data_IF_712993598554
#
_entry.id   IF_712993598554
#
_cell.length_a   1.000
_cell.length_b   1.000
_cell.length_c   1.000
_cell.angle_alpha   90.00
_cell.angle_beta   90.00
_cell.angle_gamma   90.00
#
_symmetry.space_group_name_H-M   'P 1'
#
loop_
_entity.id
_entity.type
_entity.pdbx_description
1 polymer ?
#
# COMPACT_ATOMS: atom_id res chain seq x y z
N UNK A 1 -10.38 10.10 -11.06
CA UNK A 1 -8.94 10.35 -10.95
C UNK A 1 -8.00 9.28 -10.91
N UNK A 2 -7.30 8.55 -11.83
CA UNK A 2 -6.15 7.75 -11.49
C UNK A 2 -5.05 7.92 -11.26
N UNK A 3 -3.90 7.78 -10.62
CA UNK A 3 -2.61 7.90 -10.10
C UNK A 3 -1.61 6.98 -10.27
N UNK A 4 -0.86 7.33 -11.10
CA UNK A 4 0.43 6.04 -11.47
C UNK A 4 1.17 6.61 -10.71
N UNK A 5 1.82 5.59 -9.83
CA UNK A 5 3.21 6.13 -9.63
C UNK A 5 4.37 4.93 -9.76
N UNK A 6 5.31 5.57 -10.34
CA UNK A 6 6.14 4.41 -11.07
C UNK A 6 8.03 5.43 -10.57
N UNK A 7 8.76 4.82 -10.78
CA UNK A 7 10.34 5.14 -10.33
C UNK A 7 10.52 6.06 -9.24
N UNK A 8 9.73 5.53 -8.27
CA UNK A 8 10.25 6.54 -6.84
C UNK A 8 9.14 7.52 -6.77
N UNK A 9 8.01 7.43 -7.64
CA UNK A 9 6.57 8.08 -7.26
C UNK A 9 6.57 8.08 -6.19
N UNK A 10 5.75 9.33 -5.37
CA UNK A 10 5.36 8.59 -4.00
C UNK A 10 3.80 9.99 -3.93
N UNK A 11 2.75 9.08 -3.30
CA UNK A 11 2.07 10.04 -2.99
C UNK A 11 1.48 9.74 -1.23
N UNK A 12 1.20 11.10 -0.55
CA UNK A 12 0.88 11.16 0.68
C UNK A 12 -0.56 11.59 1.17
N UNK A 13 -0.87 10.53 1.22
CA UNK A 13 -2.73 10.52 1.49
C UNK A 13 -2.87 11.18 3.36
N UNK A 14 -2.75 12.26 3.48
CA UNK A 14 -2.74 12.94 5.13
C UNK A 14 -4.64 12.86 5.39
N UNK A 15 -4.75 13.61 6.36
CA UNK A 15 -5.85 13.11 7.25
C UNK A 15 -6.82 13.90 6.33
N UNK A 16 -8.07 13.73 6.25
CA UNK A 16 -8.99 13.89 5.43
C UNK A 16 -8.94 13.73 3.75
N UNK A 17 -7.85 13.53 3.37
CA UNK A 17 -7.43 13.29 1.94
C UNK A 17 -8.07 11.64 1.72
N UNK A 18 -8.47 11.60 0.22
CA UNK A 18 -8.29 10.27 -0.29
C UNK A 18 -8.43 10.25 -1.74
N UNK A 19 -7.26 8.96 -1.81
CA UNK A 19 -7.16 9.12 -3.18
C UNK A 19 -7.57 7.44 -3.76
N UNK A 20 -8.21 7.35 -4.90
CA UNK A 20 -8.88 6.48 -5.57
C UNK A 20 -8.25 5.99 -6.57
N UNK A 21 -8.31 4.91 -7.04
CA UNK A 21 -7.38 4.05 -8.14
C UNK A 21 -6.35 4.22 -8.19
N UNK A 22 -5.35 4.69 -7.46
CA UNK A 22 -3.97 4.31 -7.12
C UNK A 22 -3.18 3.13 -7.98
N UNK A 23 -2.50 2.93 -8.71
CA UNK A 23 -1.70 2.38 -9.27
C UNK A 23 -0.63 2.26 -8.72
N UNK A 24 0.06 1.26 -8.16
CA UNK A 24 1.52 1.79 -7.45
C UNK A 24 2.69 0.32 -8.29
N UNK A 25 3.52 0.73 -9.33
CA UNK A 25 4.00 0.05 -10.11
C UNK A 25 5.89 0.23 -9.67
N UNK A 26 6.43 -0.22 -10.17
CA UNK A 26 7.99 -0.62 -9.91
C UNK A 26 8.63 0.78 -9.17
N UNK A 27 9.08 0.31 -7.52
CA UNK A 27 9.79 1.72 -6.74
C UNK A 27 8.64 2.75 -6.45
N UNK A 28 7.51 2.43 -6.59
CA UNK A 28 6.38 3.65 -6.32
C UNK A 28 5.95 3.20 -4.85
N UNK A 29 5.75 4.49 -4.11
CA UNK A 29 5.09 4.35 -2.80
C UNK A 29 4.03 5.43 -2.47
N UNK A 30 2.86 4.70 -1.74
CA UNK A 30 1.70 4.87 -1.11
C UNK A 30 1.74 5.49 0.47
N UNK A 31 1.83 6.22 1.15
CA UNK A 31 1.06 6.41 2.32
C UNK A 31 0.36 6.79 2.63
N UNK A 32 -0.26 6.07 3.28
CA UNK A 32 -1.62 6.26 3.58
C UNK A 32 -2.03 6.83 5.23
N UNK A 33 -1.32 8.08 5.74
CA UNK A 33 -1.48 8.44 6.92
C UNK A 33 -2.69 8.34 7.59
N UNK A 34 -2.89 8.42 9.39
CA UNK A 34 -4.07 8.31 10.01
C UNK A 34 -4.75 9.45 9.76
N UNK A 35 -6.01 9.06 9.54
CA UNK A 35 -7.44 9.48 9.14
C UNK A 35 -7.78 9.97 7.54
N UNK A 36 -6.71 9.36 6.70
CA UNK A 36 -6.57 9.08 5.41
C UNK A 36 -7.31 7.85 4.32
N UNK A 37 -7.45 8.35 3.52
CA UNK A 37 -8.41 7.00 2.99
C UNK A 37 -7.45 6.37 1.43
N UNK A 38 -7.09 5.51 1.23
CA UNK A 38 -7.41 4.87 0.02
C UNK A 38 -7.95 3.52 -0.85
N UNK A 39 -8.69 4.10 -1.82
CA UNK A 39 -9.80 3.01 -2.10
C UNK A 39 -9.34 2.39 -3.63
N UNK A 40 -9.19 1.09 -3.48
CA UNK A 40 -9.26 0.61 -4.79
C UNK A 40 -7.31 0.66 -5.26
N UNK A 41 -7.13 0.70 -4.90
CA UNK A 41 -5.36 0.74 -4.56
C UNK A 41 -4.82 -0.94 -5.85
N UNK A 42 -4.03 -0.58 -6.36
CA UNK A 42 -3.19 -1.88 -7.46
C UNK A 42 -1.82 -1.79 -6.79
N UNK A 43 -1.03 -2.49 -6.11
CA UNK A 43 -0.32 -2.81 -5.60
C UNK A 43 0.78 -3.56 -6.75
N UNK A 44 1.68 -3.10 -7.64
CA UNK A 44 2.35 -3.80 -8.37
C UNK A 44 4.34 -4.30 -7.73
N UNK A 45 4.91 -3.43 -6.48
CA UNK A 45 5.98 -3.60 -6.29
C UNK A 45 6.12 -3.42 -4.62
N UNK A 46 7.52 -3.73 -4.14
CA UNK A 46 7.66 -3.23 -2.60
C UNK A 46 7.53 -5.32 -2.20
N UNK A 47 7.61 -5.42 -3.27
CA UNK A 47 7.98 -7.63 -2.19
C UNK A 47 9.12 -8.26 -3.44
N UNK A 48 9.68 -7.56 -3.99
CA UNK A 48 10.81 -7.39 -5.35
C UNK A 48 11.80 -8.47 -3.88
N UNK A 49 12.46 -8.55 -3.29
CA UNK A 49 13.58 -9.26 -2.16
C UNK A 49 12.53 -10.18 -1.56
N UNK A 50 11.01 -10.36 -1.78
CA UNK A 50 10.81 -12.01 -0.37
C UNK A 50 10.25 -10.91 0.14
N UNK A 51 9.60 -11.65 1.53
CA UNK A 51 9.09 -11.17 3.04
C UNK A 51 9.29 -11.03 3.92
N UNK A 52 10.70 -11.31 4.15
CA UNK A 52 11.62 -10.55 4.91
C UNK A 52 12.36 -9.45 4.34
N UNK A 53 12.33 -9.16 3.29
CA UNK A 53 12.91 -7.76 2.78
C UNK A 53 12.65 -6.27 3.50
N UNK A 54 13.55 -5.49 3.60
CA UNK A 54 12.77 -4.05 4.37
C UNK A 54 12.53 -3.35 3.14
N UNK A 55 11.04 -3.29 2.76
CA UNK A 55 10.48 -2.64 1.54
C UNK A 55 10.05 -0.92 2.22
N UNK A 56 10.94 -0.44 3.05
CA UNK A 56 10.20 0.83 3.80
C UNK A 56 9.89 2.33 2.95
N UNK A 57 9.63 2.08 1.73
CA UNK A 57 9.72 2.65 0.66
C UNK A 57 9.20 2.82 -0.70
N UNK A 58 8.74 1.12 -0.47
CA UNK A 58 8.07 1.02 -1.71
C UNK A 58 6.72 0.39 -1.36
N UNK A 59 5.21 0.26 -2.19
CA UNK A 59 4.27 -0.43 -2.04
C UNK A 59 3.54 0.14 -1.24
N UNK A 60 2.57 0.03 -0.45
CA UNK A 60 1.58 0.78 0.17
C UNK A 60 1.94 0.72 1.97
N UNK A 61 2.12 1.32 2.45
CA UNK A 61 1.98 1.95 3.62
C UNK A 61 0.54 2.29 4.39
N UNK A 62 0.32 1.95 5.22
CA UNK A 62 -1.27 1.89 5.91
C UNK A 62 -1.22 2.51 7.54
N UNK A 63 -1.03 3.26 7.76
CA UNK A 63 -1.45 4.04 9.65
C UNK A 63 -3.20 4.68 9.42
N UNK A 64 -3.78 4.95 8.07
CA UNK A 64 -5.07 5.16 8.04
C UNK A 64 -6.32 4.02 7.36
N UNK A 65 -6.59 4.07 6.78
CA UNK A 65 -7.41 2.95 6.08
C UNK A 65 -7.45 2.91 4.54
N UNK A 66 -7.25 1.31 4.16
CA UNK A 66 -7.29 1.28 3.07
C UNK A 66 -8.01 0.09 2.63
N UNK A 67 -8.87 0.00 1.44
CA UNK A 67 -10.38 0.26 1.29
C UNK A 67 -10.06 -0.84 -0.60
N UNK A 68 -10.50 -2.36 -0.64
CA UNK A 68 -10.77 -2.84 -1.78
C UNK A 68 -9.13 -2.97 -2.50
N UNK A 69 -7.94 -2.87 -2.05
CA UNK A 69 -6.78 -3.35 -2.23
C UNK A 69 -6.48 -4.98 -2.72
N UNK A 70 -5.96 -4.29 -4.50
CA UNK A 70 -5.38 -5.50 -4.96
C UNK A 70 -3.81 -5.39 -4.97
N UNK A 71 -3.47 -6.58 -4.08
CA UNK A 71 -2.03 -6.84 -4.45
C UNK A 71 -1.69 -7.89 -5.42
N UNK A 72 -0.91 -7.87 -6.72
CA UNK A 72 -0.30 -8.67 -7.54
C UNK A 72 0.91 -8.77 -7.13
N UNK A 73 1.81 -10.02 -7.56
CA UNK A 73 3.11 -10.37 -7.49
C UNK A 73 4.14 -9.14 -7.46
N UNK A 74 4.74 -9.68 -6.30
CA UNK A 74 5.65 -8.54 -6.18
C UNK A 74 4.96 -7.57 -5.10
N UNK A 75 3.97 -7.02 -5.18
CA UNK A 75 2.96 -6.18 -4.64
C UNK A 75 2.86 -6.28 -3.17
N UNK A 76 3.02 -4.78 -2.45
CA UNK A 76 3.42 -5.17 -0.75
C UNK A 76 2.53 -4.38 -0.12
N UNK A 77 1.68 -4.84 1.00
CA UNK A 77 0.38 -3.73 1.81
C UNK A 77 1.45 -3.87 3.24
N UNK A 78 2.02 -3.27 4.05
CA UNK A 78 2.47 -2.88 5.05
C UNK A 78 1.24 -2.28 6.27
N UNK A 79 0.12 -3.00 6.66
CA UNK A 79 -0.25 -2.62 8.05
C UNK A 79 0.44 -1.94 9.27
N UNK A 80 0.53 -0.65 9.90
CA UNK A 80 0.94 -0.35 11.22
C UNK A 80 0.27 -0.48 11.53
N UNK A 81 0.35 -0.06 12.99
CA UNK A 81 -0.02 -0.46 14.30
C UNK A 81 -1.13 0.10 14.59
N UNK A 82 -1.80 1.42 13.56
CA UNK A 82 -3.44 2.22 13.64
C UNK A 82 -3.84 1.85 12.40
N UNK A 83 -3.15 0.78 11.41
CA UNK A 83 -3.71 1.17 9.84
C UNK A 83 -4.88 -0.29 10.45
N UNK A 84 -6.08 0.07 9.04
CA UNK A 84 -6.99 -0.62 8.63
C UNK A 84 -6.69 -1.19 7.51
N UNK A 85 -7.04 -2.24 6.51
CA UNK A 85 -7.15 -2.68 5.33
C UNK A 85 -8.30 -3.45 5.42
N UNK A 86 -9.09 -3.41 4.66
CA UNK A 86 -10.52 -3.63 4.35
C UNK A 86 -10.51 -4.48 3.08
N UNK A 87 -11.16 -5.35 2.74
CA UNK A 87 -11.44 -5.79 1.39
C UNK A 87 -9.59 -6.03 0.48
N UNK A 88 -8.94 -6.59 1.16
CA UNK A 88 -7.90 -7.39 0.26
C UNK A 88 -7.72 -8.14 -0.19
N UNK A 89 -7.58 -8.42 -1.48
CA UNK A 89 -7.57 -9.25 -2.60
C UNK A 89 -5.87 -9.11 -2.81
N UNK A 90 -5.13 -10.48 -2.22
CA UNK A 90 -4.02 -10.93 -2.63
C UNK A 90 -3.72 -11.80 -3.76
N UNK A 91 -3.10 -11.92 -4.44
CA UNK A 91 -2.25 -13.03 -6.02
C UNK A 91 -0.69 -13.31 -5.46
N UNK A 92 -0.93 -14.82 -5.99
CA UNK A 92 0.33 -15.11 -5.88
C UNK A 92 1.51 -14.46 -6.14
N UNK A 93 2.32 -14.60 -4.94
CA UNK A 93 3.54 -13.34 -4.80
C UNK A 93 3.67 -12.40 -4.24
N UNK A 94 2.27 -11.64 -3.89
CA UNK A 94 1.93 -10.84 -3.26
C UNK A 94 1.90 -10.36 -1.43
N UNK A 95 2.20 -9.61 -0.96
CA UNK A 95 2.44 -9.92 0.48
C UNK A 95 1.77 -8.62 0.96
N UNK A 96 1.07 -9.24 1.91
CA UNK A 96 0.17 -8.14 3.00
C UNK A 96 0.52 -8.24 4.43
N UNK A 97 1.71 -7.00 5.38
CA UNK A 97 2.35 -7.97 6.56
C UNK A 97 1.71 -7.09 7.51
N UNK A 98 0.75 -7.35 8.36
CA UNK A 98 -0.52 -6.53 9.36
C UNK A 98 0.46 -6.67 11.02
N UNK A 99 1.15 -5.11 11.09
CA UNK A 99 1.85 -4.90 12.40
C UNK A 99 0.61 -4.71 13.97
N UNK A 100 0.55 -5.36 14.82
CA UNK A 100 -0.06 -4.96 15.89
C UNK A 100 0.54 -4.49 17.03
N UNK A 101 -0.49 -3.79 17.59
CA UNK A 101 0.74 -3.16 19.02
C UNK A 101 1.46 -4.76 19.99
N UNK A 102 2.33 -4.24 20.79
CA UNK A 102 2.73 -5.64 21.69
C UNK A 102 1.87 -5.08 22.76
#
# INVERSE_FOLDING_TARGET
MNTTLNNRGEQWVHEGGVATGTIINRDGYQSVKSGGLATGTIINTGAEGGPDSDNSYTGQKVQGTAESTTINKNGRQIILFSGIARDTLIYAGGDQSVHGRP
#
